data_IF_123292245076
#
_entry.id   IF_123292245076
#
_cell.length_a   1.000
_cell.length_b   1.000
_cell.length_c   1.000
_cell.angle_alpha   90.00
_cell.angle_beta   90.00
_cell.angle_gamma   90.00
#
_symmetry.space_group_name_H-M   'P 1'
#
loop_
_entity.id
_entity.type
_entity.pdbx_description
1 polymer ?
#
# COMPACT_ATOMS: atom_id res chain seq x y z
N UNK A 1 -21.52 -16.75 -2.59
CA UNK A 1 -19.35 -15.85 -3.33
C UNK A 1 -18.75 -17.21 -3.00
N UNK A 2 -18.04 -17.49 -4.04
CA UNK A 2 -17.03 -18.62 -4.20
C UNK A 2 -15.69 -17.78 -3.63
N UNK A 3 -15.42 -19.34 -2.79
CA UNK A 3 -14.40 -19.07 -1.84
C UNK A 3 -13.47 -18.57 -2.82
N UNK A 4 -12.86 -18.70 -3.49
CA UNK A 4 -12.19 -17.75 -4.75
C UNK A 4 -12.27 -16.16 -4.68
N UNK A 5 -13.06 -15.91 -5.14
CA UNK A 5 -13.87 -14.10 -5.10
C UNK A 5 -13.15 -13.88 -4.08
N UNK A 6 -14.07 -14.35 -2.57
CA UNK A 6 -13.87 -14.10 -1.39
C UNK A 6 -12.22 -14.01 -1.00
N UNK A 7 -11.10 -14.82 -1.66
CA UNK A 7 -9.82 -14.41 -1.22
C UNK A 7 -9.46 -13.44 -2.06
N UNK A 8 -9.77 -13.26 -2.94
CA UNK A 8 -9.13 -12.18 -4.37
C UNK A 8 -9.59 -11.32 -3.69
N UNK A 9 -11.17 -10.84 -3.29
CA UNK A 9 -11.51 -9.44 -3.04
C UNK A 9 -10.48 -8.80 -1.43
N UNK A 10 -10.52 -9.98 -0.48
CA UNK A 10 -9.47 -9.88 0.69
C UNK A 10 -8.50 -9.36 0.20
N UNK A 11 -7.66 -9.55 -0.55
CA UNK A 11 -6.30 -9.39 -1.27
C UNK A 11 -5.95 -8.10 -1.79
N UNK A 12 -7.33 -7.95 -2.49
CA UNK A 12 -7.87 -6.42 -3.13
C UNK A 12 -7.67 -5.81 -2.22
N UNK A 13 -8.42 -5.46 -1.04
CA UNK A 13 -8.01 -4.39 -0.20
C UNK A 13 -7.05 -4.11 0.61
N UNK A 14 -6.29 -5.21 0.46
CA UNK A 14 -4.87 -4.88 0.84
C UNK A 14 -4.02 -3.89 0.00
N UNK A 15 -4.24 -4.41 -1.35
CA UNK A 15 -3.79 -3.76 -2.24
C UNK A 15 -4.16 -2.05 -2.35
N UNK A 16 -5.41 -2.19 -2.13
CA UNK A 16 -5.64 -0.68 -2.05
C UNK A 16 -5.89 0.43 -1.00
N UNK A 17 -5.62 -0.56 -0.02
CA UNK A 17 -5.45 0.00 1.22
C UNK A 17 -3.63 0.54 1.22
N UNK A 18 -2.71 -0.23 0.60
CA UNK A 18 -1.21 -0.22 0.36
C UNK A 18 -1.09 1.17 -0.63
N UNK A 19 -1.74 1.27 -1.72
CA UNK A 19 -1.71 2.10 -2.94
C UNK A 19 -2.36 3.56 -1.94
N UNK A 20 -3.43 3.72 -1.14
CA UNK A 20 -4.22 4.59 -0.56
C UNK A 20 -3.34 5.15 0.29
N UNK A 21 -2.30 4.73 1.06
CA UNK A 21 -1.17 5.24 2.00
C UNK A 21 0.04 5.42 1.22
N UNK A 22 0.05 5.13 -0.15
CA UNK A 22 1.19 5.75 -0.82
C UNK A 22 1.47 6.96 -1.63
N UNK A 23 0.15 6.75 -2.71
CA UNK A 23 -0.40 7.60 -3.70
C UNK A 23 -1.54 8.46 -3.88
N UNK A 24 -2.45 8.28 -2.61
CA UNK A 24 -3.74 9.03 -2.20
C UNK A 24 -3.99 9.73 -0.80
N UNK A 25 -4.91 10.07 -0.69
CA UNK A 25 -5.44 10.05 0.77
C UNK A 25 -5.86 8.89 1.71
N UNK A 26 -5.38 7.89 1.73
CA UNK A 26 -5.95 6.44 2.40
C UNK A 26 -6.96 6.06 2.11
N UNK A 27 -7.79 6.35 0.90
CA UNK A 27 -8.80 6.14 0.41
C UNK A 27 -8.67 5.64 -1.24
N UNK A 28 -9.59 5.22 -1.98
CA UNK A 28 -9.28 4.56 -3.66
C UNK A 28 -8.13 4.74 -3.90
N UNK A 29 -7.06 3.41 -3.12
CA UNK A 29 -5.71 3.79 -3.56
C UNK A 29 -5.63 3.20 -4.67
N UNK A 30 -5.93 1.72 -5.24
CA UNK A 30 -5.79 1.30 -6.87
C UNK A 30 -5.98 2.60 -7.28
N UNK A 31 -7.40 3.17 -7.22
CA UNK A 31 -7.79 4.00 -8.40
C UNK A 31 -6.50 5.10 -8.55
N UNK A 32 -6.37 5.69 -7.23
CA UNK A 32 -5.04 6.71 -7.38
C UNK A 32 -4.01 6.18 -8.10
N UNK A 33 -3.46 4.93 -7.99
CA UNK A 33 -2.25 4.14 -8.62
C UNK A 33 -2.59 4.66 -10.21
N UNK A 34 -3.82 3.81 -10.34
CA UNK A 34 -4.26 3.82 -11.92
C UNK A 34 -4.05 5.41 -12.42
N UNK A 35 -4.25 6.48 -11.83
CA UNK A 35 -4.45 7.33 -12.47
C UNK A 35 -2.99 8.05 -12.37
N UNK A 36 -1.84 8.24 -11.42
CA UNK A 36 -0.47 8.16 -11.46
C UNK A 36 -0.24 7.66 -13.05
N UNK A 37 -0.62 6.13 -12.73
CA UNK A 37 -0.24 5.81 -14.33
C UNK A 37 -0.63 6.19 -15.90
N UNK A 38 -1.61 6.99 -15.70
CA UNK A 38 -2.52 7.65 -16.53
C UNK A 38 -2.04 9.28 -16.79
N UNK A 39 -1.07 9.27 -15.92
CA UNK A 39 -0.09 11.20 -16.24
C UNK A 39 0.05 11.30 -17.35
N UNK A 40 0.23 12.51 -17.80
CA UNK A 40 1.15 12.43 -19.28
C UNK A 40 2.27 12.96 -18.90
N UNK A 41 3.20 12.62 -18.12
CA UNK A 41 4.61 12.85 -17.65
C UNK A 41 5.06 11.26 -17.33
N UNK A 42 4.19 10.67 -17.84
CA UNK A 42 5.02 9.09 -18.36
C UNK A 42 4.16 8.34 -19.87
N UNK A 43 3.73 9.34 -20.38
CA UNK A 43 3.23 9.53 -22.01
C UNK A 43 4.55 7.94 -22.78
N UNK A 44 6.05 8.56 -22.41
CA UNK A 44 6.62 7.87 -23.10
C UNK A 44 7.02 6.44 -22.59
N UNK A 45 6.56 5.88 -21.56
CA UNK A 45 5.96 4.80 -20.89
C UNK A 45 4.86 3.68 -21.47
N UNK A 46 3.96 4.55 -22.52
CA UNK A 46 2.98 3.90 -22.62
C UNK A 46 3.05 2.93 -23.49
N UNK A 47 4.33 3.21 -24.46
CA UNK A 47 4.23 1.86 -25.32
C UNK A 47 5.30 0.83 -24.75
N UNK A 48 5.50 0.38 -23.36
CA UNK A 48 5.54 -0.10 -22.34
C UNK A 48 4.85 -1.31 -22.62
N UNK A 49 5.06 -2.53 -22.71
CA UNK A 49 3.96 -4.02 -22.32
C UNK A 49 3.95 -4.29 -21.17
N UNK A 50 5.05 -3.88 -19.85
CA UNK A 50 4.59 -4.13 -18.69
C UNK A 50 3.70 -3.31 -18.28
N UNK A 51 3.96 -1.87 -18.84
CA UNK A 51 3.05 -0.79 -18.25
C UNK A 51 1.72 -0.79 -18.68
N UNK A 52 1.60 -1.31 -19.81
CA UNK A 52 0.50 -1.50 -20.52
C UNK A 52 -0.58 -2.73 -19.64
N UNK A 53 -0.16 -3.85 -19.58
CA UNK A 53 0.02 -4.92 -19.29
C UNK A 53 -0.43 -4.55 -17.86
N UNK A 54 0.03 -4.15 -16.70
CA UNK A 54 -0.47 -3.84 -15.22
C UNK A 54 -1.39 -3.14 -15.15
N UNK A 55 -1.81 -1.54 -16.09
CA UNK A 55 -2.53 -0.64 -16.12
C UNK A 55 -4.09 -1.98 -16.68
N UNK A 56 -4.00 -2.31 -17.55
CA UNK A 56 -5.31 -3.26 -18.36
C UNK A 56 -5.55 -3.90 -17.10
N UNK A 57 -4.40 -4.76 -16.37
CA UNK A 57 -4.85 -5.61 -15.68
C UNK A 57 -5.98 -5.18 -14.41
N UNK A 58 -4.91 -3.97 -13.44
CA UNK A 58 -5.33 -3.28 -12.61
C UNK A 58 -7.01 -2.58 -13.09
N UNK A 59 -7.28 -2.04 -14.04
CA UNK A 59 -8.37 -2.01 -14.42
C UNK A 59 -9.53 -3.30 -14.18
N UNK A 60 -9.30 -3.98 -14.90
CA UNK A 60 -10.08 -5.53 -15.03
C UNK A 60 -10.42 -6.08 -13.76
N UNK A 61 -8.86 -5.94 -12.59
CA UNK A 61 -10.06 -6.19 -11.54
C UNK A 61 -10.54 -5.31 -10.61
N UNK A 62 -10.15 -3.74 -11.05
CA UNK A 62 -10.90 -2.94 -9.99
C UNK A 62 -12.52 -2.98 -10.57
N UNK A 63 -13.10 -3.14 -12.03
CA UNK A 63 -14.23 -3.80 -12.46
C UNK A 63 -14.77 -4.84 -12.84
N UNK A 64 -14.08 -5.71 -12.06
CA UNK A 64 -14.70 -7.10 -11.52
C UNK A 64 -15.00 -6.63 -10.09
N UNK A 65 -14.57 -6.36 -9.34
CA UNK A 65 -14.89 -5.30 -8.16
C UNK A 65 -16.38 -4.35 -7.87
N UNK A 66 -15.75 -3.97 -8.73
CA UNK A 66 -17.25 -3.03 -8.78
C UNK A 66 -18.85 -4.05 -9.50
N UNK A 67 -18.61 -5.20 -10.39
CA UNK A 67 -19.27 -5.94 -10.37
C UNK A 67 -20.17 -6.81 -9.56
N UNK A 68 -19.65 -7.80 -8.59
CA UNK A 68 -19.68 -7.45 -7.34
C UNK A 68 -20.84 -7.04 -6.17
N UNK A 69 -19.96 -5.65 -5.96
CA UNK A 69 -20.49 -4.87 -5.30
C UNK A 69 -21.81 -4.01 -5.82
N UNK A 70 -22.27 -3.71 -6.84
CA UNK A 70 -22.68 -3.06 -7.84
C UNK A 70 -24.15 -3.56 -8.59
N UNK A 71 -23.46 -5.01 -8.80
CA UNK A 71 -24.68 -5.41 -10.12
C UNK A 71 -25.28 -6.06 -8.94
N UNK A 72 -26.98 -5.67 -9.52
CA UNK A 72 -27.96 -6.85 -8.90
C UNK A 72 -28.78 -7.59 -9.29
N UNK A 73 -27.73 -8.22 -10.46
CA UNK A 73 -27.86 -9.27 -11.38
C UNK A 73 -26.63 -10.31 -10.24
N UNK A 74 -25.51 -10.07 -10.54
CA UNK A 74 -24.21 -10.42 -9.74
C UNK A 74 -24.82 -12.00 -9.18
N UNK A 75 -24.45 -12.65 -9.99
CA UNK A 75 -24.75 -14.64 -9.30
C UNK A 75 -23.29 -15.07 -8.38
N UNK A 76 -23.76 -14.73 -7.26
CA UNK A 76 -22.75 -15.08 -6.39
C UNK A 76 -22.22 -15.99 -6.16
N UNK A 77 -22.92 -17.41 -6.69
CA UNK A 77 -21.85 -18.71 -7.16
C UNK A 77 -21.42 -18.56 -8.63
N UNK A 78 -20.90 -17.74 -9.13
CA UNK A 78 -20.29 -17.63 -10.03
C UNK A 78 -19.25 -17.34 -9.64
N UNK A 79 -17.76 -18.07 -10.51
CA UNK A 79 -16.68 -17.08 -10.39
C UNK A 79 -15.95 -16.43 -10.85
N UNK A 80 -15.62 -14.84 -10.81
CA UNK A 80 -15.16 -14.18 -11.35
C UNK A 80 -13.88 -13.95 -11.77
N UNK A 81 -12.97 -14.26 -10.89
CA UNK A 81 -11.42 -14.35 -10.65
C UNK A 81 -10.94 -15.72 -10.84
N UNK A 82 -9.83 -15.65 -11.68
CA UNK A 82 -9.30 -17.04 -11.50
C UNK A 82 -7.82 -17.03 -10.48
N UNK A 83 -7.48 -18.00 -10.14
CA UNK A 83 -6.29 -18.17 -9.48
C UNK A 83 -5.23 -17.52 -10.21
N UNK A 84 -4.94 -17.21 -10.99
CA UNK A 84 -3.91 -16.32 -11.93
C UNK A 84 -3.95 -14.61 -11.26
N UNK A 85 -5.29 -14.46 -11.00
CA UNK A 85 -5.55 -12.77 -10.55
C UNK A 85 -5.04 -12.83 -9.19
N UNK A 86 -5.62 -13.59 -8.30
CA UNK A 86 -5.01 -14.06 -6.81
C UNK A 86 -3.08 -13.43 -6.86
N UNK A 87 -2.76 -14.63 -7.54
CA UNK A 87 -1.29 -14.39 -7.52
C UNK A 87 -0.69 -13.25 -8.14
N UNK A 88 -1.19 -12.78 -8.99
CA UNK A 88 -1.09 -11.46 -9.69
C UNK A 88 -0.87 -10.24 -8.56
N UNK A 89 -2.29 -10.67 -7.61
CA UNK A 89 -1.95 -9.36 -6.60
C UNK A 89 -1.51 -9.62 -5.94
N UNK A 90 -0.96 -10.57 -5.28
CA UNK A 90 -0.25 -11.33 -4.38
C UNK A 90 1.15 -10.69 -4.42
N UNK A 91 1.75 -10.93 -6.16
CA UNK A 91 3.17 -10.32 -6.57
C UNK A 91 3.14 -9.03 -6.61
N UNK A 92 1.96 -8.34 -7.26
CA UNK A 92 1.80 -6.64 -7.03
C UNK A 92 1.70 -5.98 -5.91
N UNK A 93 1.07 -6.81 -4.85
CA UNK A 93 1.51 -5.94 -3.38
C UNK A 93 2.97 -5.76 -3.07
N UNK A 94 3.35 -6.92 -3.39
CA UNK A 94 4.68 -7.39 -2.79
C UNK A 94 5.89 -6.67 -3.80
N UNK A 95 5.88 -6.42 -5.05
CA UNK A 95 6.24 -5.92 -5.61
C UNK A 95 6.51 -3.83 -5.43
N UNK A 96 5.11 -3.60 -5.04
CA UNK A 96 5.05 -1.80 -4.28
C UNK A 96 5.94 -1.69 -3.14
N UNK A 97 5.40 -2.92 -1.93
CA UNK A 97 6.43 -2.82 -1.32
C UNK A 97 7.96 -2.78 -0.96
N UNK A 98 8.16 -3.64 -2.02
CA UNK A 98 9.86 -3.96 -2.64
C UNK A 98 10.31 -2.71 -3.52
N UNK A 99 9.77 -1.54 -3.75
CA UNK A 99 9.74 -0.60 -5.12
C UNK A 99 10.14 -1.53 -6.03
N UNK A 100 9.56 -2.18 -6.78
CA UNK A 100 9.74 -2.81 -7.87
C UNK A 100 8.18 -2.60 -8.75
N UNK A 101 7.87 -2.00 -8.17
CA UNK A 101 6.58 -1.93 -9.24
C UNK A 101 6.54 -0.99 -10.33
N UNK A 102 5.83 -0.84 -10.97
CA UNK A 102 5.41 0.12 -12.71
C UNK A 102 6.21 1.59 -12.46
N UNK A 103 5.09 2.14 -11.35
CA UNK A 103 5.61 3.41 -10.53
C UNK A 103 6.92 3.42 -10.28
N UNK A 104 7.37 2.81 -9.38
CA UNK A 104 8.89 3.23 -8.88
C UNK A 104 9.88 3.00 -9.46
N UNK A 105 9.76 2.14 -10.69
CA UNK A 105 10.58 1.97 -11.80
C UNK A 105 10.68 3.21 -12.76
N UNK A 106 9.18 3.67 -13.09
CA UNK A 106 9.39 5.38 -13.87
C UNK A 106 9.25 6.57 -13.28
N UNK A 107 9.01 6.20 -12.04
CA UNK A 107 10.01 7.62 -11.21
C UNK A 107 11.10 7.90 -11.76
N UNK A 108 10.99 9.47 -12.73
CA UNK A 108 12.08 9.42 -13.24
C UNK A 108 13.41 9.67 -12.29
N UNK A 109 14.36 9.26 -12.38
CA UNK A 109 15.86 8.97 -10.91
C UNK A 109 16.48 10.46 -11.01
N UNK A 110 15.51 12.20 -11.55
CA UNK A 110 15.69 13.24 -12.17
C UNK A 110 14.82 14.05 -10.53
N UNK A 111 14.04 13.42 -9.89
CA UNK A 111 12.96 13.82 -8.96
C UNK A 111 13.66 13.54 -7.72
N UNK A 112 14.21 12.27 -7.59
CA UNK A 112 14.34 11.96 -6.47
C UNK A 112 15.83 12.90 -5.93
N UNK A 113 17.14 12.94 -6.94
CA UNK A 113 17.48 13.69 -6.13
C UNK A 113 17.36 15.10 -5.65
N UNK A 114 16.40 15.78 -5.74
CA UNK A 114 15.82 17.38 -5.60
C UNK A 114 15.19 16.83 -3.92
N UNK A 115 13.57 16.31 -4.47
CA UNK A 115 12.66 15.81 -3.28
C UNK A 115 12.75 14.50 -2.18
N UNK A 116 13.98 13.75 -2.45
CA UNK A 116 14.41 12.91 -1.63
C UNK A 116 15.25 13.59 -0.35
N UNK A 117 16.18 14.20 -0.53
CA UNK A 117 16.73 15.43 0.41
C UNK A 117 15.73 15.95 1.32
N UNK A 118 14.69 16.96 0.89
CA UNK A 118 13.73 17.52 1.36
C UNK A 118 12.86 16.81 2.45
N UNK A 119 12.10 15.50 1.45
CA UNK A 119 11.26 14.83 2.77
C UNK A 119 11.87 13.53 3.46
N UNK A 120 13.26 13.34 3.28
CA UNK A 120 13.89 12.66 3.86
C UNK A 120 14.60 13.47 4.97
N UNK A 121 14.86 14.86 5.11
CA UNK A 121 14.73 16.10 6.33
C UNK A 121 13.74 16.49 7.12
N UNK A 122 12.60 16.26 6.42
CA UNK A 122 11.40 16.02 6.92
C UNK A 122 10.77 15.41 8.00
N UNK A 123 10.96 13.76 7.48
CA UNK A 123 10.67 12.42 7.56
C UNK A 123 12.03 12.48 9.20
N UNK A 124 12.78 12.57 8.44
CA UNK A 124 14.10 12.44 9.89
C UNK A 124 13.92 14.10 11.13
N UNK A 125 13.65 14.70 10.56
CA UNK A 125 12.99 15.73 11.66
C UNK A 125 11.58 15.66 12.36
N UNK A 126 11.05 15.05 11.64
CA UNK A 126 9.35 14.47 12.21
C UNK A 126 9.69 12.85 13.67
N UNK A 127 10.66 12.01 12.70
CA UNK A 127 10.70 11.26 13.82
C UNK A 127 11.71 11.69 14.99
N UNK A 128 12.59 12.53 14.96
CA UNK A 128 13.49 12.84 15.73
C UNK A 128 12.80 14.02 16.42
N UNK A 129 12.47 14.94 16.89
CA UNK A 129 11.23 15.69 17.12
C UNK A 129 10.43 14.80 17.98
N UNK A 130 9.45 13.40 17.28
CA UNK A 130 8.87 12.73 18.33
C UNK A 130 9.78 11.50 19.02
N UNK A 131 10.65 11.78 18.91
CA UNK A 131 11.83 10.79 19.71
C UNK A 131 11.63 11.38 21.35
N UNK A 132 11.38 12.96 21.39
CA UNK A 132 11.29 13.82 22.50
C UNK A 132 10.06 13.43 22.77
N UNK A 133 9.45 12.21 23.56
CA UNK A 133 8.86 12.25 24.88
C UNK A 133 8.64 10.46 25.07
N UNK A 134 9.41 9.44 25.48
CA UNK A 134 8.88 7.96 25.76
C UNK A 134 8.32 8.48 27.29
N UNK A 135 6.82 8.04 27.41
CA UNK A 135 6.70 7.82 28.83
C UNK A 135 6.78 6.14 29.39
N UNK A 136 7.50 6.31 30.12
CA UNK A 136 7.90 5.00 31.00
C UNK A 136 7.64 3.67 30.77
N UNK A 137 7.66 2.53 30.10
CA UNK A 137 6.57 1.25 30.38
C UNK A 137 6.52 1.25 31.84
N UNK A 138 5.40 0.21 32.00
CA UNK A 138 5.00 -0.38 33.03
C UNK A 138 5.91 -0.96 33.90
N UNK A 139 6.69 -2.28 33.56
CA UNK A 139 8.10 -2.56 33.84
C UNK A 139 9.18 -1.64 34.30
N UNK A 140 9.14 -0.41 33.94
CA UNK A 140 9.94 0.20 34.41
C UNK A 140 9.24 1.02 36.02
N UNK A 141 8.28 0.99 35.94
CA UNK A 141 7.29 1.75 36.88
C UNK A 141 7.22 0.67 38.06
N UNK A 142 7.49 -0.39 38.06
CA UNK A 142 7.49 -1.40 39.12
C UNK A 142 8.95 -1.50 39.92
N UNK A 143 9.72 -1.69 39.26
CA UNK A 143 11.01 -1.37 39.80
C UNK A 143 11.49 -0.52 40.81
N UNK A 144 10.92 0.71 40.93
CA UNK A 144 11.23 2.31 42.17
C UNK A 144 10.49 1.71 43.15
N UNK A 145 9.14 0.20 43.42
CA UNK A 145 8.74 -0.01 44.48
C UNK A 145 9.61 -1.19 45.59
N UNK A 146 10.28 -1.58 45.12
CA UNK A 146 11.15 -2.87 45.58
C UNK A 146 12.80 -2.26 46.46
N UNK A 147 13.30 -1.10 45.78
CA UNK A 147 14.29 -0.32 46.19
C UNK A 147 14.50 0.55 47.19
N UNK A 148 13.17 0.40 47.88
CA UNK A 148 12.72 1.37 49.14
C UNK A 148 12.48 0.76 50.39
N UNK A 149 12.89 -0.70 50.04
CA UNK A 149 12.17 -0.88 51.44
C UNK A 149 13.65 -2.12 52.20
N UNK A 150 15.04 -2.06 51.38
CA UNK A 150 16.66 -3.30 51.86
C UNK A 150 17.56 -1.47 52.27
N UNK A 151 17.48 -0.53 51.97
CA UNK A 151 18.33 0.10 52.77
C UNK A 151 17.73 1.32 53.74
N UNK A 152 17.31 1.09 55.25
CA UNK A 152 17.33 1.64 56.02
C UNK A 152 18.66 1.14 56.95
N UNK A 153 19.63 2.11 57.33
CA UNK A 153 20.26 2.31 58.38
C UNK A 153 21.33 3.32 58.43
#
# INVERSE_FOLDING_TARGET
MTVLNEKVLEQYKKLDNLCGQIYGDGKAGVTAYIKEMEKPDYDNLKDNSEWRNTLKKLKSIRHCRNLIFHDCNYDYDTEIFSEEDLNWIKEFYSSILSGKDALSKARPIKEYHANFNERNKAYGYYYETSRVKKEPTFLQKIGKTIRKIFCCD
#
